data_IF_130271299339
#
_entry.id   IF_130271299339
#
_cell.length_a   1.000
_cell.length_b   1.000
_cell.length_c   1.000
_cell.angle_alpha   90.00
_cell.angle_beta   90.00
_cell.angle_gamma   90.00
#
_symmetry.space_group_name_H-M   'P 1'
#
loop_
_entity.id
_entity.type
_entity.pdbx_description
1 polymer ?
#
# COMPACT_ATOMS: atom_id res chain seq x y z
N UNK A 1 -1.95 -22.94 3.25
CA UNK A 1 -0.92 -21.83 4.24
C UNK A 1 -1.26 -20.22 3.72
N UNK A 2 -1.44 -18.90 4.14
CA UNK A 2 -0.97 -17.93 3.63
C UNK A 2 0.12 -16.97 4.12
N UNK A 3 0.57 -16.87 3.43
CA UNK A 3 2.17 -15.86 3.80
C UNK A 3 2.00 -14.85 4.00
N UNK A 4 2.26 -14.68 5.02
CA UNK A 4 1.98 -12.72 5.89
C UNK A 4 3.55 -12.16 5.51
N UNK A 5 4.43 -12.69 5.79
CA UNK A 5 5.97 -12.68 5.96
C UNK A 5 6.66 -12.71 4.64
N UNK A 6 7.32 -11.28 3.61
CA UNK A 6 8.41 -12.14 2.91
C UNK A 6 9.28 -12.66 3.83
N UNK A 7 9.89 -14.40 3.27
CA UNK A 7 11.30 -14.85 3.05
C UNK A 7 12.52 -13.58 3.13
N UNK A 8 13.31 -13.92 4.39
CA UNK A 8 13.86 -12.64 4.40
C UNK A 8 15.29 -12.84 3.77
N UNK A 9 15.67 -14.01 2.64
CA UNK A 9 16.52 -13.98 1.63
C UNK A 9 15.73 -13.45 0.08
N UNK A 10 14.58 -12.92 -0.23
CA UNK A 10 14.58 -12.50 -1.13
C UNK A 10 14.37 -11.00 -1.53
N UNK A 11 14.62 -10.20 -0.70
CA UNK A 11 15.09 -8.42 -0.41
C UNK A 11 16.67 -8.63 -1.04
N UNK A 12 17.47 -9.69 -0.27
CA UNK A 12 18.69 -9.81 -1.08
C UNK A 12 19.35 -10.33 -2.57
N UNK A 13 17.88 -10.66 -2.93
CA UNK A 13 18.21 -11.27 -4.54
C UNK A 13 17.49 -10.12 -5.36
N UNK A 14 16.78 -9.41 -4.87
CA UNK A 14 15.89 -8.32 -5.61
C UNK A 14 16.40 -6.99 -4.51
N UNK A 15 17.49 -6.08 -4.26
CA UNK A 15 18.07 -5.25 -3.55
C UNK A 15 17.29 -3.89 -3.98
N UNK A 16 17.02 -3.70 -5.30
CA UNK A 16 16.50 -2.67 -6.13
C UNK A 16 15.25 -2.34 -5.63
N UNK A 17 14.32 -3.25 -4.81
CA UNK A 17 13.47 -2.76 -4.24
C UNK A 17 13.18 -2.24 -2.84
N UNK A 18 12.37 -1.64 -3.04
CA UNK A 18 12.13 -0.69 -1.05
C UNK A 18 11.12 -2.37 -0.59
N UNK A 19 11.40 -2.95 0.12
CA UNK A 19 10.76 -4.03 1.00
C UNK A 19 10.65 -3.95 2.58
N UNK A 20 11.53 -2.64 2.98
CA UNK A 20 11.44 -2.32 4.21
C UNK A 20 12.02 -1.02 4.32
N UNK A 21 11.80 -0.41 5.30
CA UNK A 21 13.01 0.76 5.55
C UNK A 21 13.61 0.99 7.06
N UNK A 22 14.96 0.88 6.82
CA UNK A 22 15.85 1.10 8.19
C UNK A 22 15.33 2.63 8.92
N UNK A 23 15.13 2.18 10.37
CA UNK A 23 14.40 3.03 10.63
C UNK A 23 13.69 2.82 12.27
N UNK A 24 14.23 3.85 13.55
CA UNK A 24 14.01 3.34 14.89
C UNK A 24 12.49 3.66 15.04
N UNK A 25 11.89 2.55 15.40
CA UNK A 25 10.63 2.97 16.05
C UNK A 25 9.53 3.66 15.25
N UNK A 26 9.97 3.36 13.48
CA UNK A 26 8.58 3.79 12.61
C UNK A 26 7.96 2.21 11.76
N UNK A 27 7.20 2.35 11.77
CA UNK A 27 6.19 1.40 10.64
C UNK A 27 5.25 2.58 9.83
N UNK A 28 5.42 1.53 8.40
CA UNK A 28 4.88 1.94 7.20
C UNK A 28 3.61 1.24 7.05
N UNK A 29 2.13 1.84 7.56
CA UNK A 29 1.40 1.51 6.88
C UNK A 29 1.13 1.74 5.46
N UNK A 30 0.69 0.41 4.62
CA UNK A 30 0.29 1.04 3.16
C UNK A 30 -1.28 0.60 2.74
N UNK A 31 -1.45 1.47 1.59
CA UNK A 31 -3.15 1.09 1.13
C UNK A 31 -2.76 1.16 -0.33
N UNK A 32 -3.37 -0.03 -1.11
CA UNK A 32 -3.37 -0.21 -2.36
C UNK A 32 -4.65 -0.23 -2.82
N UNK A 33 -4.98 0.35 -4.24
CA UNK A 33 -6.46 -0.05 -4.58
C UNK A 33 -7.16 1.08 -4.72
N UNK A 34 -6.94 1.75 -3.39
CA UNK A 34 -7.87 3.13 -3.69
C UNK A 34 -7.89 4.24 -4.59
N UNK A 35 -8.45 5.57 -4.64
CA UNK A 35 -9.53 5.84 -3.46
C UNK A 35 -10.82 5.44 -3.57
N UNK A 36 -11.30 4.67 -2.69
CA UNK A 36 -12.77 3.88 -2.51
C UNK A 36 -13.49 4.66 -1.71
N UNK A 37 -14.68 6.02 -2.08
CA UNK A 37 -15.22 6.34 -1.25
C UNK A 37 -16.26 5.31 0.08
N UNK A 38 -16.10 5.85 1.54
CA UNK A 38 -16.33 5.02 2.64
C UNK A 38 -15.40 4.32 3.29
N UNK A 39 -14.45 3.68 2.42
CA UNK A 39 -13.54 2.79 2.75
C UNK A 39 -12.25 3.79 3.00
N UNK A 40 -11.80 4.24 1.89
CA UNK A 40 -10.62 5.06 2.16
C UNK A 40 -10.79 6.55 3.47
N UNK A 41 -12.13 6.87 3.33
CA UNK A 41 -12.61 7.58 4.39
C UNK A 41 -12.83 6.82 5.98
N UNK A 42 -13.22 5.77 5.91
CA UNK A 42 -12.76 5.29 7.55
C UNK A 42 -11.18 4.63 7.77
N UNK A 43 -10.27 4.58 6.23
CA UNK A 43 -9.29 4.06 6.55
C UNK A 43 -8.50 6.11 7.56
N UNK A 44 -8.74 7.02 6.90
CA UNK A 44 -8.36 8.49 7.01
C UNK A 44 -8.73 8.47 8.65
N UNK A 45 -10.05 8.43 8.90
CA UNK A 45 -10.66 8.47 10.46
C UNK A 45 -9.96 7.77 11.37
N UNK A 46 -9.35 6.53 10.84
CA UNK A 46 -8.84 5.45 11.93
C UNK A 46 -7.29 6.54 12.36
N UNK A 47 -6.75 6.49 11.18
CA UNK A 47 -5.54 6.99 10.81
C UNK A 47 -5.06 8.18 11.99
N UNK A 48 -6.26 9.32 11.92
CA UNK A 48 -6.18 10.11 12.39
C UNK A 48 -6.42 10.24 13.86
N UNK A 49 -7.24 9.20 14.43
CA UNK A 49 -7.32 9.06 15.73
C UNK A 49 -6.13 8.73 16.34
N UNK A 50 -5.52 7.88 15.84
CA UNK A 50 -3.76 7.66 16.25
C UNK A 50 -2.91 8.36 15.54
N UNK A 51 -2.89 9.72 15.02
CA UNK A 51 -1.71 10.73 14.63
C UNK A 51 -1.32 10.00 13.82
N UNK A 52 -1.38 8.69 13.19
CA UNK A 52 -0.90 8.16 11.69
C UNK A 52 -0.95 8.76 10.56
N UNK A 53 0.38 8.53 10.23
CA UNK A 53 0.50 8.86 8.60
C UNK A 53 0.49 7.55 7.61
N UNK A 54 0.47 7.51 6.86
CA UNK A 54 0.17 6.23 5.94
C UNK A 54 0.78 6.46 4.60
N UNK A 55 0.95 5.56 3.56
CA UNK A 55 1.24 5.92 2.13
C UNK A 55 0.02 4.94 1.19
N UNK A 56 -0.71 5.74 0.55
CA UNK A 56 -1.88 5.34 -0.39
C UNK A 56 -0.85 5.23 -2.13
N UNK A 57 -0.86 3.69 -2.56
CA UNK A 57 -0.82 3.24 -3.73
C UNK A 57 -1.94 3.06 -4.77
N UNK A 58 -2.49 4.87 -5.03
CA UNK A 58 -3.69 4.70 -5.77
C UNK A 58 -3.58 4.58 -7.37
N UNK A 59 -4.67 3.67 -7.71
CA UNK A 59 -5.08 3.32 -8.64
C UNK A 59 -5.49 4.94 -9.80
N UNK A 60 -5.15 5.37 -10.71
CA UNK A 60 -4.59 6.36 -11.41
C UNK A 60 -6.85 7.01 -11.79
N UNK A 61 -7.30 5.91 -12.27
CA UNK A 61 -8.92 6.10 -12.51
C UNK A 61 -9.70 6.52 -11.73
N UNK A 62 -9.33 6.00 -10.19
CA UNK A 62 -9.74 5.94 -9.19
C UNK A 62 -9.69 7.73 -8.56
N UNK A 63 -8.58 7.68 -8.65
CA UNK A 63 -8.06 9.39 -8.22
C UNK A 63 -8.80 10.10 -8.99
N UNK A 64 -8.91 10.01 -11.11
CA UNK A 64 -9.49 10.94 -11.60
C UNK A 64 -11.01 10.92 -11.01
N UNK A 65 -11.51 9.94 -10.80
CA UNK A 65 -13.15 9.56 -10.00
C UNK A 65 -13.49 10.15 -8.87
N UNK A 66 -12.33 10.21 -8.02
CA UNK A 66 -12.43 10.46 -6.69
C UNK A 66 -11.39 11.83 -6.45
N UNK A 67 -11.20 13.18 -7.05
CA UNK A 67 -10.47 13.96 -6.72
C UNK A 67 -10.20 14.62 -5.07
N UNK A 68 -11.90 14.81 -4.45
CA UNK A 68 -11.99 15.40 -3.38
C UNK A 68 -11.02 14.63 -2.42
N UNK A 69 -11.45 13.11 -2.47
CA UNK A 69 -10.35 12.01 -1.58
C UNK A 69 -8.84 12.16 -1.93
N UNK A 70 -8.06 12.54 -2.91
CA UNK A 70 -6.83 12.79 -3.49
C UNK A 70 -6.45 14.03 -2.38
N UNK A 71 -7.39 14.65 -2.55
CA UNK A 71 -6.99 16.28 -1.64
C UNK A 71 -7.35 16.11 -0.17
N UNK A 72 -7.74 14.88 0.09
CA UNK A 72 -8.04 14.57 2.20
C UNK A 72 -6.88 13.76 2.39
N UNK A 73 -6.20 12.96 1.15
CA UNK A 73 -5.44 12.02 1.93
C UNK A 73 -4.10 13.26 1.56
N UNK A 74 -3.73 14.09 0.71
CA UNK A 74 -2.80 14.98 0.56
C UNK A 74 -2.93 15.94 1.77
N UNK A 75 -3.70 16.48 1.95
CA UNK A 75 -3.91 17.55 3.02
C UNK A 75 -4.06 16.47 4.79
N UNK A 76 -3.87 15.68 4.60
CA UNK A 76 -4.26 15.15 5.78
C UNK A 76 -2.40 14.49 6.24
N UNK A 77 -1.87 14.89 5.05
CA UNK A 77 -0.19 14.34 5.41
C UNK A 77 0.30 13.05 5.01
N UNK A 78 -0.76 12.73 4.55
CA UNK A 78 -0.30 10.99 3.62
C UNK A 78 0.50 11.05 2.12
N UNK A 79 1.29 10.13 2.63
CA UNK A 79 1.97 10.06 0.86
C UNK A 79 1.18 8.96 -0.42
N UNK A 80 1.36 9.57 -1.20
CA UNK A 80 0.67 8.88 -2.46
C UNK A 80 1.54 8.37 -3.50
N UNK A 81 1.53 7.18 -3.87
CA UNK A 81 2.30 6.38 -4.85
C UNK A 81 1.56 6.04 -5.47
N UNK A 82 2.15 5.58 -7.08
CA UNK A 82 1.18 4.91 -8.37
C UNK A 82 1.20 3.40 -8.34
N UNK A 83 -0.17 3.36 -8.09
CA UNK A 83 -0.51 1.75 -9.02
C UNK A 83 -0.75 1.03 -9.86
N UNK A 84 -0.64 1.96 -10.97
CA UNK A 84 -0.80 2.36 -12.35
C UNK A 84 -2.05 2.56 -12.52
N UNK A 85 -2.76 3.15 -13.64
CA UNK A 85 -3.95 3.70 -14.15
C UNK A 85 -5.24 2.94 -14.06
N UNK A 86 -5.30 1.25 -14.41
CA UNK A 86 -6.35 0.27 -14.94
C UNK A 86 -6.25 -0.75 -14.05
N UNK A 87 -4.72 -0.40 -13.14
CA UNK A 87 -4.88 -2.17 -12.13
C UNK A 87 -4.10 -3.34 -12.60
N UNK A 88 -3.59 -2.85 -14.42
CA UNK A 88 -3.04 -3.84 -14.94
C UNK A 88 -2.04 -5.42 -14.29
N UNK A 89 -2.54 -6.34 -14.71
CA UNK A 89 -1.77 -7.54 -14.20
C UNK A 89 -0.38 -7.63 -15.72
N UNK A 90 1.12 -7.64 -14.40
CA UNK A 90 2.10 -7.26 -15.73
C UNK A 90 2.27 -8.46 -16.41
N UNK A 91 2.03 -9.81 -15.90
CA UNK A 91 2.23 -11.01 -16.64
C UNK A 91 0.87 -10.99 -17.93
N UNK A 92 0.14 -10.18 -17.62
CA UNK A 92 -0.77 -10.17 -19.03
C UNK A 92 -0.89 -9.47 -19.97
N UNK A 93 0.08 -8.68 -20.01
CA UNK A 93 0.28 -7.56 -20.94
C UNK A 93 1.51 -7.17 -21.41
N UNK A 94 1.70 -6.74 -22.96
CA UNK A 94 3.74 -6.53 -22.68
C UNK A 94 3.69 -5.30 -21.88
N UNK A 95 4.86 -4.98 -22.07
CA UNK A 95 5.85 -3.79 -21.44
C UNK A 95 5.57 -2.42 -21.54
N UNK A 96 5.42 -2.74 -22.82
CA UNK A 96 5.18 -1.03 -23.48
C UNK A 96 3.88 -0.55 -23.58
N UNK A 97 2.48 -1.45 -23.73
CA UNK A 97 0.83 -1.52 -22.97
C UNK A 97 1.15 -0.98 -21.18
N UNK A 98 1.91 -1.59 -20.22
CA UNK A 98 1.93 -2.10 -19.22
C UNK A 98 2.82 -0.02 -18.50
N UNK A 99 3.74 0.08 -19.35
CA UNK A 99 4.80 1.25 -19.17
C UNK A 99 3.38 2.36 -19.43
N UNK A 100 2.82 2.28 -20.59
CA UNK A 100 1.96 3.13 -20.78
C UNK A 100 1.17 3.69 -19.76
N UNK A 101 0.03 2.93 -19.02
CA UNK A 101 -0.54 2.56 -18.09
C UNK A 101 -0.26 3.41 -16.81
N UNK A 102 1.41 2.75 -16.14
CA UNK A 102 1.95 3.52 -15.02
C UNK A 102 2.16 5.27 -15.49
N UNK A 103 2.56 5.06 -16.60
CA UNK A 103 2.98 6.56 -17.13
C UNK A 103 1.60 7.76 -17.21
N UNK A 104 0.39 7.17 -17.78
CA UNK A 104 -1.09 7.69 -17.71
C UNK A 104 -1.60 8.29 -16.18
N UNK A 105 -1.54 7.32 -15.15
CA UNK A 105 -1.53 7.33 -13.42
C UNK A 105 -0.60 8.13 -13.00
N UNK A 106 0.66 8.40 -13.38
CA UNK A 106 1.72 9.81 -13.27
C UNK A 106 1.16 11.08 -13.57
N UNK A 107 0.62 10.63 -14.99
CA UNK A 107 0.33 12.25 -15.61
C UNK A 107 -1.05 12.73 -15.21
N UNK A 108 -1.86 11.31 -14.51
CA UNK A 108 -3.18 12.20 -13.42
C UNK A 108 -2.82 13.08 -11.88
N UNK A 109 -1.72 12.50 -11.56
CA UNK A 109 -0.88 12.62 -10.41
C UNK A 109 -0.50 13.98 -10.09
N UNK A 110 0.38 14.40 -11.61
CA UNK A 110 1.02 15.58 -11.82
C UNK A 110 -0.09 16.67 -12.19
N UNK A 111 -1.29 16.43 -13.29
CA UNK A 111 -2.38 17.34 -13.04
C UNK A 111 -3.06 17.67 -11.96
N UNK A 112 -3.34 16.66 -10.89
CA UNK A 112 -3.78 17.21 -9.31
C UNK A 112 -2.55 17.82 -7.96
N UNK A 113 -1.21 17.97 -8.66
CA UNK A 113 0.02 18.92 -8.58
C UNK A 113 -0.13 17.77 -6.82
N UNK A 114 0.37 16.28 -7.03
CA UNK A 114 0.53 14.85 -6.59
C UNK A 114 2.25 14.95 -7.20
N UNK A 115 3.07 14.65 -6.60
CA UNK A 115 4.34 13.98 -6.53
C UNK A 115 4.56 12.62 -5.83
N UNK A 116 4.50 11.72 -6.84
CA UNK A 116 4.00 9.96 -6.40
C UNK A 116 5.48 9.53 -5.87
N UNK A 117 5.32 9.01 -4.38
CA UNK A 117 6.50 8.53 -3.92
C UNK A 117 7.17 7.10 -4.82
N UNK A 118 6.79 6.73 -5.64
CA UNK A 118 6.93 5.54 -6.62
C UNK A 118 5.99 4.61 -6.70
N UNK A 119 6.25 3.51 -7.66
CA UNK A 119 5.41 2.68 -7.80
C UNK A 119 4.99 1.51 -7.17
N UNK A 120 3.89 0.72 -6.72
CA UNK A 120 3.78 -0.48 -6.16
C UNK A 120 2.84 -1.41 -7.81
N UNK A 121 3.62 -2.61 -7.70
CA UNK A 121 2.70 -3.38 -9.36
C UNK A 121 1.93 -3.75 -8.59
N UNK A 122 0.73 -3.66 -9.44
CA UNK A 122 -0.96 -4.86 -8.79
C UNK A 122 -0.50 -6.25 -9.06
N UNK A 123 -0.54 -6.98 -7.80
CA UNK A 123 -0.38 -8.11 -7.38
C UNK A 123 0.88 -8.42 -7.09
N UNK A 124 1.77 -7.17 -6.94
CA UNK A 124 2.93 -7.90 -6.47
C UNK A 124 3.85 -8.00 -7.99
N UNK A 125 3.11 -7.96 -9.23
CA UNK A 125 3.79 -8.74 -10.46
C UNK A 125 4.41 -8.17 -10.96
N UNK A 126 5.92 -8.67 -11.29
CA UNK A 126 6.93 -7.75 -11.98
C UNK A 126 7.67 -8.97 -12.65
N UNK A 127 7.86 -7.94 -13.94
CA UNK A 127 8.59 -8.73 -15.09
C UNK A 127 10.16 -8.21 -14.84
N UNK A 128 11.16 -9.10 -15.79
CA UNK A 128 11.95 -8.54 -15.87
C UNK A 128 12.41 -7.29 -16.30
N UNK A 129 12.02 -6.66 -17.78
CA UNK A 129 11.85 -5.31 -18.28
C UNK A 129 10.86 -4.38 -17.33
N UNK A 130 10.28 -4.65 -16.38
CA UNK A 130 9.78 -3.68 -15.68
C UNK A 130 11.08 -3.25 -14.08
N UNK A 131 11.40 -4.95 -13.67
CA UNK A 131 12.71 -4.58 -12.10
C UNK A 131 13.64 -3.18 -13.35
N UNK A 132 14.01 -3.46 -14.65
CA UNK A 132 15.40 -2.74 -15.33
C UNK A 132 14.57 -1.27 -15.46
N UNK A 133 13.52 -0.83 -15.96
CA UNK A 133 12.93 0.30 -16.23
C UNK A 133 12.35 1.23 -15.39
N UNK A 134 11.69 0.87 -14.53
CA UNK A 134 10.75 1.54 -13.36
C UNK A 134 11.79 1.60 -12.16
N UNK A 135 11.77 3.05 -11.82
CA UNK A 135 12.64 3.10 -10.91
C UNK A 135 11.37 2.80 -9.55
N UNK A 136 12.16 3.27 -8.56
CA UNK A 136 11.62 3.58 -7.12
C UNK A 136 9.96 2.47 -6.88
N UNK A 137 10.32 1.06 -7.10
CA UNK A 137 9.31 0.05 -7.03
C UNK A 137 9.07 -0.06 -5.76
N UNK A 138 7.70 0.15 -5.01
CA UNK A 138 7.93 0.23 -3.32
C UNK A 138 6.82 -1.30 -3.15
N UNK A 139 8.08 -2.34 -2.53
CA UNK A 139 6.77 -3.60 -2.04
C UNK A 139 6.72 -3.52 -0.35
N UNK A 140 6.72 -4.74 -0.07
CA UNK A 140 6.18 -5.18 1.63
C UNK A 140 7.05 -6.30 2.18
N UNK A 141 7.34 -5.99 3.17
CA UNK A 141 7.58 -6.62 4.42
C UNK A 141 6.65 -7.53 4.85
N UNK A 142 5.66 -7.63 5.06
CA UNK A 142 4.02 -7.53 6.01
C UNK A 142 3.19 -7.33 5.06
N UNK A 143 2.15 -8.60 5.00
CA UNK A 143 0.99 -8.71 3.50
C UNK A 143 -0.65 -9.30 4.55
N UNK A 144 -1.39 -7.99 4.97
CA UNK A 144 -2.37 -8.98 6.02
C UNK A 144 -3.30 -9.70 5.44
N UNK A 145 -2.98 -9.23 3.88
CA UNK A 145 -4.26 -11.09 3.31
C UNK A 145 -5.56 -10.24 3.31
N UNK A 146 -6.16 -8.85 3.64
CA UNK A 146 -7.60 -8.42 3.70
C UNK A 146 -8.45 -8.43 2.77
N UNK A 147 -7.42 -9.00 1.93
CA UNK A 147 -8.41 -8.92 0.45
C UNK A 147 -8.82 -10.74 0.56
N UNK A 148 -8.02 -11.43 1.03
CA UNK A 148 -8.89 -12.55 0.68
C UNK A 148 -10.39 -13.20 1.74
N UNK A 149 -11.05 -13.11 0.83
CA UNK A 149 -12.41 -13.69 1.55
C UNK A 149 -12.39 -15.31 2.65
N UNK A 150 -11.59 -15.89 2.10
CA UNK A 150 -11.00 -16.79 2.93
C UNK A 150 -10.28 -17.17 4.37
N UNK A 151 -9.70 -15.90 4.89
CA UNK A 151 -9.35 -16.14 5.46
C UNK A 151 -10.12 -15.22 6.55
N UNK A 152 -10.17 -15.45 8.07
CA UNK A 152 -10.80 -15.02 9.09
C UNK A 152 -10.15 -13.87 9.68
N UNK A 153 -10.94 -13.01 9.92
CA UNK A 153 -10.24 -11.86 10.57
C UNK A 153 -8.94 -12.19 11.92
N UNK A 154 -9.52 -12.47 12.83
CA UNK A 154 -8.85 -12.90 13.83
C UNK A 154 -7.24 -13.82 13.50
N UNK A 155 -7.52 -15.06 12.86
CA UNK A 155 -6.70 -14.96 12.16
C UNK A 155 -5.33 -14.33 11.51
N UNK A 156 -6.22 -13.67 10.94
CA UNK A 156 -5.00 -12.19 10.31
C UNK A 156 -4.29 -11.30 11.48
N UNK A 157 -5.15 -11.01 12.07
CA UNK A 157 -4.52 -10.37 13.33
C UNK A 157 -3.32 -11.55 14.24
N UNK A 158 -3.62 -12.48 14.84
CA UNK A 158 -2.59 -13.77 15.38
C UNK A 158 -1.42 -13.80 14.59
N UNK A 159 -1.61 -13.66 12.94
CA UNK A 159 -0.51 -13.75 12.04
C UNK A 159 0.72 -12.77 12.15
N UNK A 160 -0.07 -11.67 11.58
CA UNK A 160 0.01 -10.26 11.39
C UNK A 160 0.51 -9.33 12.84
N UNK A 161 0.15 -9.14 13.92
CA UNK A 161 0.59 -8.91 14.65
C UNK A 161 2.60 -9.37 15.05
N UNK A 162 2.54 -10.22 15.79
CA UNK A 162 4.00 -10.17 15.62
C UNK A 162 4.90 -10.21 14.70
N UNK A 163 4.51 -9.29 13.63
CA UNK A 163 5.52 -9.48 12.13
C UNK A 163 5.78 -7.71 12.50
N UNK A 164 4.90 -7.27 12.85
CA UNK A 164 4.48 -5.60 13.34
C UNK A 164 5.98 -4.77 13.66
N UNK A 165 7.27 -4.55 13.30
CA UNK A 165 8.40 -4.31 13.74
C UNK A 165 8.83 -2.81 13.15
N UNK A 166 9.82 -2.09 13.48
CA UNK A 166 10.46 -0.87 13.27
C UNK A 166 10.73 -1.28 11.89
N UNK A 167 10.75 -0.23 11.35
CA UNK A 167 11.01 -0.75 9.58
C UNK A 167 9.95 -1.11 8.47
N UNK A 168 8.84 -1.89 9.10
CA UNK A 168 8.20 -2.75 8.20
C UNK A 168 7.48 -2.25 7.46
N UNK A 169 6.93 -2.36 6.06
CA UNK A 169 6.24 -2.11 5.13
C UNK A 169 4.86 -3.09 5.39
N UNK A 170 4.03 -2.87 5.33
CA UNK A 170 2.79 -3.21 5.97
C UNK A 170 1.38 -3.21 4.70
N UNK A 171 1.07 -4.00 3.94
CA UNK A 171 0.55 -3.58 3.02
C UNK A 171 -1.51 -4.07 3.65
N UNK A 172 -2.23 -3.00 3.73
CA UNK A 172 -3.90 -3.49 3.32
C UNK A 172 -4.39 -2.65 1.85
N UNK A 173 -5.80 -2.88 1.67
CA UNK A 173 -6.44 -2.39 0.64
C UNK A 173 -7.68 -1.83 1.10
N UNK A 174 -7.51 -0.60 0.30
CA UNK A 174 -8.61 0.91 0.96
C UNK A 174 -9.40 -0.03 -0.34
N UNK A 175 -10.43 -1.11 -0.64
CA UNK A 175 -11.17 -1.92 -1.75
C UNK A 175 -12.33 -2.24 -1.11
N UNK A 176 -13.29 -2.31 -1.74
CA UNK A 176 -14.72 -3.01 -1.53
C UNK A 176 -14.24 -4.24 -0.69
N UNK A 177 -13.30 -5.02 -1.75
CA UNK A 177 -13.19 -6.43 -1.37
C UNK A 177 -12.68 -6.81 0.00
N UNK A 178 -11.72 -5.87 0.05
CA UNK A 178 -10.81 -6.04 1.42
C UNK A 178 -11.70 -5.33 2.73
N UNK A 179 -12.61 -4.59 2.47
CA UNK A 179 -13.52 -3.74 3.36
C UNK A 179 -13.84 -4.88 4.77
N UNK A 180 -14.51 -5.69 4.35
CA UNK A 180 -14.89 -6.56 5.91
C UNK A 180 -13.60 -6.79 7.10
N UNK A 181 -12.41 -6.92 6.28
CA UNK A 181 -11.32 -7.52 7.16
C UNK A 181 -10.50 -6.58 7.28
N UNK A 182 -10.39 -4.98 6.33
CA UNK A 182 -9.94 -3.99 6.72
C UNK A 182 -10.59 -3.27 7.77
N UNK A 183 -11.89 -3.35 8.08
CA UNK A 183 -12.27 -2.48 8.78
C UNK A 183 -12.22 -3.14 10.06
N UNK A 184 -12.21 -4.78 10.36
CA UNK A 184 -11.99 -5.16 11.64
C UNK A 184 -10.68 -5.31 12.28
N UNK A 185 -9.56 -5.26 11.18
CA UNK A 185 -8.05 -5.50 11.84
C UNK A 185 -7.68 -4.31 11.56
N UNK A 186 -7.48 -2.81 11.15
CA UNK A 186 -6.66 -1.82 10.71
C UNK A 186 -7.35 -0.86 12.29
N UNK A 187 -8.14 -1.01 13.07
CA UNK A 187 -8.19 -0.49 14.26
C UNK A 187 -7.44 -1.63 15.46
N UNK A 188 -7.56 -2.31 15.38
CA UNK A 188 -6.46 -3.37 16.43
C UNK A 188 -4.94 -3.48 16.29
N UNK A 189 -4.83 -2.90 14.50
CA UNK A 189 -3.01 -2.63 14.24
C UNK A 189 -2.85 -1.78 14.79
N UNK A 190 -3.47 -0.34 14.53
CA UNK A 190 -3.33 1.26 15.00
C UNK A 190 -3.23 1.20 16.56
N UNK A 191 -3.52 0.25 17.53
CA UNK A 191 -3.42 0.51 18.67
C UNK A 191 -2.68 -0.64 19.42
N UNK A 192 -2.38 -1.62 18.05
CA UNK A 192 -0.97 -2.60 18.98
C UNK A 192 0.29 -1.77 18.52
N UNK A 193 0.19 -0.38 17.59
CA UNK A 193 1.73 -0.08 17.29
C UNK A 193 1.95 1.00 18.13
N UNK A 194 0.71 1.43 18.75
CA UNK A 194 0.66 2.28 19.97
C UNK A 194 0.86 2.15 21.08
N UNK A 195 0.90 0.58 21.92
CA UNK A 195 1.17 -0.04 22.37
C UNK A 195 2.59 -0.21 22.28
N UNK A 196 3.36 -0.74 21.17
CA UNK A 196 4.52 -0.93 21.49
C UNK A 196 5.32 -0.15 21.18
N UNK A 197 4.75 1.57 21.00
CA UNK A 197 5.60 2.86 20.84
C UNK A 197 6.41 2.70 19.73
N UNK A 198 5.53 1.93 18.73
CA UNK A 198 5.90 2.34 16.62
C UNK A 198 4.98 3.39 16.57
N UNK A 199 5.77 4.41 16.11
CA UNK A 199 5.42 5.43 14.87
C UNK A 199 4.76 4.85 13.83
N UNK A 200 3.23 4.94 13.24
CA UNK A 200 3.07 5.12 11.90
C UNK A 200 3.51 6.46 11.13
N UNK A 201 3.89 5.64 10.20
CA UNK A 201 4.44 7.57 9.63
C UNK A 201 4.27 6.53 8.03
N UNK A 202 4.18 8.19 6.97
CA UNK A 202 4.29 7.99 5.62
C UNK A 202 5.84 7.64 4.95
N UNK A 203 5.85 7.21 3.74
CA UNK A 203 7.25 6.51 3.01
C UNK A 203 7.73 7.67 2.58
#
# INVERSE_FOLDING_TARGET
MFIHQIPSFIPSIFPRFTWSKDSERQIYLTFDDGPTPEITDFVLECLAEYHAKATFFCIGKNAVAHPTLMDRIKSEGHSIGNHTMNHLNAWSVDFDAYQADVEACEAVFQKQGIQSIGFRPPYGRITRKMYIAIPNIVLWSVLTGDYNASLNSEAILQSVLPLLKSGAIVVFHDSVKAAPHLKAILPAILAHCASQNLTCSAL
#
